data_IF_141816647583
#
_entry.id   IF_141816647583
#
_cell.length_a   1.000
_cell.length_b   1.000
_cell.length_c   1.000
_cell.angle_alpha   90.00
_cell.angle_beta   90.00
_cell.angle_gamma   90.00
#
_symmetry.space_group_name_H-M   'P 1'
#
loop_
_entity.id
_entity.type
_entity.pdbx_description
1 polymer ?
#
# COMPACT_ATOMS: atom_id res chain seq x y z
N UNK A 1 49.35 28.81 19.43
CA UNK A 1 48.09 27.97 19.74
C UNK A 1 47.65 27.64 18.94
N UNK A 2 46.88 26.38 18.56
CA UNK A 2 46.02 25.32 17.47
C UNK A 2 45.99 23.75 18.52
N UNK A 3 44.75 23.49 18.81
CA UNK A 3 43.97 22.40 18.94
C UNK A 3 43.98 21.65 18.12
N UNK A 4 44.74 20.18 17.63
CA UNK A 4 44.04 18.89 16.55
C UNK A 4 43.50 18.19 17.74
N UNK A 5 41.78 18.56 17.40
CA UNK A 5 41.43 17.69 18.15
C UNK A 5 41.15 16.37 16.64
N UNK A 6 41.36 15.26 16.79
CA UNK A 6 41.02 14.32 15.95
C UNK A 6 39.85 12.96 16.89
N UNK A 7 38.76 13.41 16.33
CA UNK A 7 37.92 13.03 16.53
C UNK A 7 37.99 11.58 16.26
N UNK A 8 38.07 10.71 16.21
CA UNK A 8 38.19 8.87 16.32
C UNK A 8 36.85 8.38 16.80
N UNK A 9 35.90 8.55 15.89
CA UNK A 9 34.37 8.25 16.03
C UNK A 9 34.56 6.71 15.83
N UNK A 10 34.75 5.67 16.96
CA UNK A 10 34.61 4.32 16.79
C UNK A 10 33.32 3.73 16.20
N UNK A 11 33.94 2.61 14.80
CA UNK A 11 32.78 2.00 14.69
C UNK A 11 31.65 1.92 15.06
N UNK A 12 31.74 1.45 16.80
CA UNK A 12 30.57 0.88 17.68
C UNK A 12 29.76 2.55 17.63
N UNK A 13 30.38 3.05 17.91
CA UNK A 13 29.48 4.33 18.41
C UNK A 13 29.00 5.00 17.29
N UNK A 14 29.18 4.75 16.01
CA UNK A 14 28.56 4.99 14.57
C UNK A 14 27.22 4.26 14.62
N UNK A 15 27.43 2.94 14.90
CA UNK A 15 26.11 1.98 14.78
C UNK A 15 25.25 2.10 15.59
N UNK A 16 25.75 2.74 17.15
CA UNK A 16 24.36 3.07 18.25
C UNK A 16 23.90 4.32 17.93
N UNK A 17 24.47 5.90 16.86
CA UNK A 17 23.95 6.29 16.93
C UNK A 17 23.22 6.24 15.98
N UNK A 18 23.54 5.45 14.54
CA UNK A 18 22.75 5.39 13.60
C UNK A 18 20.90 4.83 14.04
N UNK A 19 20.42 4.13 14.78
CA UNK A 19 19.77 3.08 15.36
C UNK A 19 18.62 4.35 15.54
N UNK A 20 18.27 5.43 16.04
CA UNK A 20 17.53 6.17 16.80
C UNK A 20 16.60 7.39 15.77
N UNK A 21 17.03 7.04 14.19
CA UNK A 21 16.29 8.07 13.48
C UNK A 21 15.36 7.50 12.46
N UNK A 22 15.49 6.07 12.24
CA UNK A 22 14.49 5.73 11.06
C UNK A 22 13.01 5.03 12.22
N UNK A 23 13.25 5.70 13.48
CA UNK A 23 11.88 5.22 13.99
C UNK A 23 10.36 5.79 14.02
N UNK A 24 10.25 6.54 13.03
CA UNK A 24 9.01 6.68 12.57
C UNK A 24 7.93 6.94 11.27
N UNK A 25 8.51 6.32 10.35
CA UNK A 25 8.31 5.83 8.56
C UNK A 25 7.51 4.84 8.50
N UNK A 26 8.41 3.75 9.17
CA UNK A 26 7.82 2.25 9.15
C UNK A 26 7.01 1.69 9.49
N UNK A 27 6.87 1.81 10.76
CA UNK A 27 5.56 1.73 12.15
C UNK A 27 4.47 1.40 11.74
N UNK A 28 3.75 2.25 10.85
CA UNK A 28 2.87 2.79 10.77
C UNK A 28 2.21 1.63 9.72
N UNK A 29 2.65 0.94 9.18
CA UNK A 29 2.03 -0.34 8.50
C UNK A 29 1.62 -1.27 9.36
N UNK A 30 2.61 -1.55 10.38
CA UNK A 30 2.45 -2.67 11.48
C UNK A 30 1.64 -2.93 12.69
N UNK A 31 1.63 -1.46 13.22
CA UNK A 31 1.37 -1.51 14.20
C UNK A 31 -0.22 -0.83 14.52
N UNK A 32 -1.11 -1.79 14.19
CA UNK A 32 -2.71 -1.74 14.45
C UNK A 32 -3.47 -2.86 15.30
N UNK A 33 -2.80 -4.20 15.53
CA UNK A 33 -3.31 -5.19 15.72
C UNK A 33 -4.72 -5.80 16.85
N UNK A 34 -5.36 -4.61 17.08
CA UNK A 34 -7.02 -5.23 17.60
C UNK A 34 -8.00 -3.88 16.64
N UNK A 35 -8.29 -5.22 15.77
CA UNK A 35 -9.82 -4.49 14.84
C UNK A 35 -9.68 -4.09 13.52
N UNK A 36 -8.56 -4.84 12.87
CA UNK A 36 -8.45 -4.56 11.69
C UNK A 36 -9.30 -4.82 10.93
N UNK A 37 -9.98 -4.57 10.36
CA UNK A 37 -10.93 -4.29 9.00
C UNK A 37 -10.15 -4.05 7.90
N UNK A 38 -10.31 -4.69 7.08
CA UNK A 38 -10.25 -4.43 5.18
C UNK A 38 -11.01 -4.42 4.89
N UNK A 39 -10.89 -3.29 4.26
CA UNK A 39 -12.14 -2.85 2.62
C UNK A 39 -11.60 -3.36 1.32
N UNK A 40 -11.80 -4.20 0.95
CA UNK A 40 -11.12 -4.40 -0.43
C UNK A 40 -11.90 -3.79 -1.51
N UNK A 41 -11.82 -2.99 -2.70
CA UNK A 41 -12.69 -1.89 -3.43
C UNK A 41 -12.15 -2.84 -4.98
N UNK A 42 -13.43 -3.07 -5.49
CA UNK A 42 -12.87 -3.04 -7.23
C UNK A 42 -13.92 -2.31 -7.78
N UNK A 43 -13.76 -1.94 -8.81
CA UNK A 43 -14.51 -1.11 -9.93
C UNK A 43 -15.19 -2.05 -10.95
N UNK A 44 -16.43 -2.65 -10.48
CA UNK A 44 -16.67 -4.05 -11.95
C UNK A 44 -16.64 -3.19 -13.29
N UNK A 45 -16.64 -1.97 -13.48
CA UNK A 45 -16.62 -1.54 -14.73
C UNK A 45 -14.95 -1.13 -15.24
N UNK A 46 -13.80 -1.61 -14.12
CA UNK A 46 -12.55 -1.95 -14.42
C UNK A 46 -11.77 -3.03 -15.48
N UNK A 47 -12.00 -2.74 -17.00
CA UNK A 47 -11.69 -3.82 -17.53
C UNK A 47 -10.05 -4.78 -17.24
N UNK A 48 -9.61 -4.65 -16.38
CA UNK A 48 -8.56 -5.58 -15.76
C UNK A 48 -9.10 -5.96 -14.50
N UNK A 49 -9.51 -5.71 -13.78
CA UNK A 49 -9.83 -6.12 -12.57
C UNK A 49 -11.25 -6.65 -12.35
N UNK A 50 -11.68 -6.33 -13.28
CA UNK A 50 -12.94 -7.41 -13.81
C UNK A 50 -12.62 -8.69 -14.45
N UNK A 51 -11.20 -8.54 -14.60
CA UNK A 51 -11.12 -10.35 -15.42
C UNK A 51 -10.70 -11.74 -14.10
N UNK A 52 -11.61 -13.02 -15.02
CA UNK A 52 -11.32 -14.41 -13.73
C UNK A 52 -10.64 -14.15 -12.91
N UNK A 53 -8.83 -14.23 -13.49
CA UNK A 53 -8.26 -13.86 -12.77
C UNK A 53 -8.21 -12.95 -11.68
N UNK A 54 -7.72 -11.97 -11.63
CA UNK A 54 -8.05 -11.03 -10.74
C UNK A 54 -8.76 -10.95 -9.78
N UNK A 55 -9.84 -11.68 -10.10
CA UNK A 55 -11.09 -11.84 -8.98
C UNK A 55 -10.62 -13.09 -8.32
N UNK A 56 -10.15 -14.06 -9.04
CA UNK A 56 -9.73 -15.07 -7.90
C UNK A 56 -8.69 -14.66 -7.24
N UNK A 57 -7.49 -14.21 -7.47
CA UNK A 57 -6.75 -13.63 -6.63
C UNK A 57 -7.52 -12.52 -5.53
N UNK A 58 -8.32 -12.05 -5.55
CA UNK A 58 -9.24 -11.13 -4.53
C UNK A 58 -9.84 -11.91 -3.85
N UNK A 59 -10.44 -13.01 -4.48
CA UNK A 59 -10.67 -14.03 -3.47
C UNK A 59 -10.26 -14.65 -2.50
N UNK A 60 -8.65 -15.16 -3.11
CA UNK A 60 -7.49 -15.96 -2.23
C UNK A 60 -6.85 -14.85 -1.57
N UNK A 61 -6.96 -13.70 -1.81
CA UNK A 61 -6.31 -12.57 -0.90
C UNK A 61 -7.81 -12.79 0.40
N UNK A 62 -8.69 -12.20 -0.09
CA UNK A 62 -9.34 -12.43 1.26
C UNK A 62 -9.86 -13.54 2.27
N UNK A 63 -9.68 -14.84 1.48
CA UNK A 63 -9.54 -15.67 1.89
C UNK A 63 -8.10 -16.10 3.44
N UNK A 64 -7.16 -15.28 2.67
CA UNK A 64 -5.38 -16.08 3.60
C UNK A 64 -6.00 -14.87 4.76
N UNK A 65 -6.19 -13.52 4.27
CA UNK A 65 -6.41 -12.15 5.17
C UNK A 65 -7.84 -13.17 6.58
N UNK A 66 -8.71 -13.19 5.92
CA UNK A 66 -10.16 -13.76 6.61
C UNK A 66 -9.51 -15.34 7.62
N UNK A 67 -8.18 -15.86 7.17
CA UNK A 67 -8.03 -17.22 8.33
C UNK A 67 -6.66 -16.54 9.06
N UNK A 68 -6.38 -15.02 8.82
CA UNK A 68 -4.99 -14.69 9.96
C UNK A 68 -5.93 -13.84 10.91
N UNK A 69 -7.58 -14.08 11.02
CA UNK A 69 -8.42 -13.15 11.86
C UNK A 69 -8.42 -11.97 11.56
N UNK A 70 -8.35 -10.92 10.09
CA UNK A 70 -8.82 -10.10 9.50
C UNK A 70 -10.47 -10.08 9.05
N UNK A 71 -11.09 -9.00 9.62
CA UNK A 71 -12.41 -9.35 8.85
C UNK A 71 -11.97 -8.17 7.36
N UNK A 72 -12.56 -8.77 6.40
CA UNK A 72 -12.61 -8.13 4.81
C UNK A 72 -14.09 -7.96 4.42
N UNK A 73 -14.08 -6.95 3.99
CA UNK A 73 -15.28 -6.86 3.26
C UNK A 73 -15.10 -5.82 1.37
N UNK A 74 -15.87 -7.00 0.47
CA UNK A 74 -15.59 -6.25 -0.84
C UNK A 74 -16.53 -5.30 -1.21
N UNK A 75 -15.98 -3.89 -1.88
CA UNK A 75 -17.20 -3.21 -2.65
C UNK A 75 -17.24 -3.00 -3.61
N UNK A 76 -17.70 -2.29 -4.32
CA UNK A 76 -17.52 -1.77 -5.74
C UNK A 76 -16.93 -0.53 -6.46
N UNK A 77 -17.18 0.69 -5.04
CA UNK A 77 -17.23 1.83 -4.71
C UNK A 77 -16.27 2.65 -3.53
N UNK A 78 -15.45 3.07 -3.74
CA UNK A 78 -14.60 3.24 -2.04
C UNK A 78 -15.42 4.41 -1.24
N UNK A 79 -16.70 5.12 -1.89
CA UNK A 79 -17.66 5.97 -0.64
C UNK A 79 -17.87 4.41 0.35
N UNK A 80 -18.32 3.03 -0.43
CA UNK A 80 -18.86 2.01 0.57
C UNK A 80 -18.07 1.16 1.70
N UNK A 81 -16.55 1.49 1.47
CA UNK A 81 -15.66 1.41 2.78
C UNK A 81 -16.08 2.10 3.52
N UNK A 82 -15.86 1.64 4.90
CA UNK A 82 -15.98 2.44 5.98
C UNK A 82 -14.90 2.88 6.37
N UNK A 83 -14.52 4.37 7.16
CA UNK A 83 -13.31 5.34 7.17
C UNK A 83 -12.52 4.48 8.19
N UNK A 84 -12.70 3.82 8.99
CA UNK A 84 -11.56 2.79 9.70
C UNK A 84 -11.14 1.95 9.05
N UNK A 85 -11.61 1.08 7.77
CA UNK A 85 -11.07 0.19 7.21
C UNK A 85 -9.72 0.33 7.00
N UNK A 86 -8.56 -0.34 6.81
CA UNK A 86 -6.98 -0.21 5.88
C UNK A 86 -8.08 -0.31 4.58
N UNK A 87 -8.01 0.15 3.19
CA UNK A 87 -8.27 0.38 2.54
C UNK A 87 -7.73 0.25 1.35
N UNK A 88 -8.29 -1.44 0.42
CA UNK A 88 -7.07 -1.44 -0.80
C UNK A 88 -8.19 -1.27 -1.97
N UNK A 89 -7.24 -0.89 -2.92
CA UNK A 89 -7.99 -0.83 -4.19
C UNK A 89 -7.56 -1.61 -5.61
N UNK A 90 -7.78 -2.08 -5.92
CA UNK A 90 -7.79 -3.19 -7.34
C UNK A 90 -8.21 -2.29 -8.22
N UNK A 91 -7.33 -2.36 -9.06
CA UNK A 91 -7.11 -1.83 -10.28
C UNK A 91 -6.86 -2.03 -11.25
N UNK A 92 -6.89 -1.55 -12.58
CA UNK A 92 -5.95 -1.27 -13.82
C UNK A 92 -5.92 -0.18 -14.20
N UNK A 93 -4.15 -0.03 -13.94
CA UNK A 93 -3.25 1.34 -13.85
C UNK A 93 -3.78 2.14 -14.57
N UNK A 94 -4.68 2.22 -15.45
CA UNK A 94 -5.27 2.91 -16.67
C UNK A 94 -6.57 3.70 -16.00
N UNK A 95 -7.56 2.85 -15.37
CA UNK A 95 -8.92 3.55 -14.12
C UNK A 95 -8.70 4.20 -14.15
N UNK A 96 -9.95 5.27 -13.81
CA UNK A 96 -10.06 6.23 -13.68
C UNK A 96 -9.39 6.59 -12.03
N UNK A 97 -9.76 5.66 -11.36
CA UNK A 97 -9.57 5.34 -9.53
C UNK A 97 -8.03 5.43 -9.37
N UNK A 98 -7.60 4.53 -10.25
CA UNK A 98 -6.35 4.24 -10.30
C UNK A 98 -5.14 5.45 -10.32
N UNK A 99 -5.50 6.43 -11.70
CA UNK A 99 -5.03 7.49 -12.35
C UNK A 99 -5.22 8.41 -11.29
N UNK A 100 -6.40 8.66 -10.26
CA UNK A 100 -6.54 9.52 -9.05
C UNK A 100 -5.32 9.50 -8.12
N UNK A 101 -5.09 8.04 -7.49
CA UNK A 101 -4.60 7.72 -7.16
C UNK A 101 -2.89 7.97 -7.27
N UNK A 102 -2.55 7.32 -7.88
CA UNK A 102 -1.49 7.31 -8.46
C UNK A 102 -0.87 8.95 -9.07
N UNK A 103 -1.56 10.15 -9.17
CA UNK A 103 -1.27 11.30 -9.21
C UNK A 103 -1.12 11.96 -7.95
N UNK A 104 -2.15 11.83 -6.81
CA UNK A 104 -2.22 11.55 -5.06
C UNK A 104 -0.65 11.48 -4.95
N UNK A 105 -0.23 10.30 -5.25
CA UNK A 105 1.12 9.53 -4.61
C UNK A 105 2.26 10.05 -5.45
N UNK A 106 1.94 10.66 -6.69
CA UNK A 106 2.90 11.17 -7.41
C UNK A 106 4.01 10.00 -7.80
N UNK A 107 3.26 8.76 -8.40
CA UNK A 107 4.01 8.05 -8.83
C UNK A 107 3.74 7.66 -10.20
N UNK A 108 4.12 6.84 -11.35
CA UNK A 108 3.85 6.67 -12.44
C UNK A 108 3.54 4.85 -12.49
N UNK A 109 2.65 4.27 -13.09
CA UNK A 109 2.82 2.98 -13.27
C UNK A 109 3.54 2.32 -14.62
N UNK A 110 4.74 1.68 -14.78
CA UNK A 110 5.18 0.94 -16.27
C UNK A 110 4.16 0.39 -17.17
N UNK A 111 4.06 1.06 -18.20
CA UNK A 111 3.35 -0.01 -19.20
C UNK A 111 4.11 -0.95 -19.71
N UNK A 112 4.56 -2.27 -19.05
CA UNK A 112 4.99 -3.12 -19.20
C UNK A 112 4.49 -4.23 -18.70
N UNK A 113 4.46 -5.17 -19.84
CA UNK A 113 3.48 -6.48 -19.48
C UNK A 113 3.57 -7.21 -18.06
N UNK A 114 2.77 -7.77 -17.17
CA UNK A 114 3.16 -7.97 -15.95
C UNK A 114 3.32 -7.13 -14.76
N UNK A 115 3.69 -5.95 -15.07
CA UNK A 115 4.22 -4.84 -14.31
C UNK A 115 3.21 -4.95 -13.31
N UNK A 116 3.50 -5.15 -11.90
CA UNK A 116 2.72 -4.47 -10.34
C UNK A 116 3.03 -3.55 -9.78
N UNK A 117 2.22 -2.88 -8.94
CA UNK A 117 2.31 -1.46 -8.52
C UNK A 117 1.50 -1.98 -7.54
N UNK A 118 2.39 -1.30 -6.12
CA UNK A 118 1.82 -1.42 -4.76
C UNK A 118 2.32 -0.06 -3.78
N UNK A 119 0.70 0.85 -4.35
CA UNK A 119 1.28 2.08 -4.23
C UNK A 119 0.04 2.64 -2.87
N UNK A 120 1.26 3.48 -1.58
CA UNK A 120 -0.14 3.93 -0.74
C UNK A 120 -0.55 5.28 -1.45
N UNK A 121 -1.53 5.94 -1.62
CA UNK A 121 -2.25 6.84 -1.82
C UNK A 121 -3.15 7.47 -1.29
N UNK A 122 -3.96 8.24 -1.85
CA UNK A 122 -5.70 9.08 -1.56
C UNK A 122 -6.19 9.57 -2.79
N UNK A 123 -7.48 8.95 -2.16
CA UNK A 123 -8.55 9.69 -2.09
C UNK A 123 -9.52 10.39 -1.78
N UNK A 124 -9.23 11.55 -1.68
CA UNK A 124 -9.66 12.84 -0.82
C UNK A 124 -9.02 12.95 0.19
N UNK A 125 -9.66 12.87 1.21
CA UNK A 125 -9.26 12.54 2.78
C UNK A 125 -8.78 11.05 3.41
N UNK A 126 -9.15 10.18 2.35
CA UNK A 126 -8.61 8.83 2.97
C UNK A 126 -7.67 8.29 2.21
N UNK A 127 -6.50 7.52 3.44
CA UNK A 127 -5.53 6.76 2.67
C UNK A 127 -5.97 5.53 2.03
N UNK A 128 -5.35 5.28 1.24
CA UNK A 128 -5.57 3.66 0.41
C UNK A 128 -4.27 3.28 0.11
N UNK A 129 -4.09 1.57 -0.53
CA UNK A 129 -3.33 1.32 -1.03
C UNK A 129 -3.80 0.53 -2.48
N UNK A 130 -3.28 0.85 -3.25
CA UNK A 130 -3.68 1.25 -4.56
C UNK A 130 -2.65 -0.73 -5.02
N UNK A 131 -3.41 -1.49 -5.39
CA UNK A 131 -2.77 -2.52 -6.04
C UNK A 131 -3.54 -2.58 -7.62
N UNK A 132 -2.32 -2.22 -8.69
CA UNK A 132 -2.35 -1.93 -9.73
C UNK A 132 -1.47 -2.69 -10.82
N UNK A 133 -1.82 -3.00 -12.30
CA UNK A 133 -1.28 -3.43 -13.11
C UNK A 133 -1.66 -3.53 -14.76
N UNK A 134 -0.82 -3.25 -15.67
CA UNK A 134 -1.31 -3.02 -16.79
C UNK A 134 -1.53 -4.16 -17.46
N UNK A 135 -2.17 -5.49 -16.95
CA UNK A 135 -3.22 -6.59 -17.31
C UNK A 135 -3.08 -7.15 -16.15
N UNK A 136 -3.76 -8.38 -16.45
CA UNK A 136 -4.16 -9.48 -15.54
C UNK A 136 -3.86 -9.99 -14.74
N UNK A 137 -2.17 -10.46 -14.66
CA UNK A 137 -1.15 -11.16 -14.38
C UNK A 137 -0.12 -9.87 -13.28
#
# INVERSE_FOLDING_TARGET
MRRNDNSNLNRRQFLQRTSLTVGLGIAQVAGAASGRSVSIVLDPADEIASKPAVRWALGELGRTLTAGGVLVRQHHAIHQAAQEDFCIVAAGAVSPLAREILESARATMPAAPEAVGLIPGRVGRRAVLLACGSDER
#
